data_IF_132321793380
#
_entry.id   IF_132321793380
#
_cell.length_a   1.000
_cell.length_b   1.000
_cell.length_c   1.000
_cell.angle_alpha   90.00
_cell.angle_beta   90.00
_cell.angle_gamma   90.00
#
_symmetry.space_group_name_H-M   'P 1'
#
loop_
_entity.id
_entity.type
_entity.pdbx_description
1 polymer ?
#
# COMPACT_ATOMS: atom_id res chain seq x y z
N UNK A 1 24.86 10.89 12.01
CA UNK A 1 25.29 9.81 11.00
C UNK A 1 24.01 8.81 10.85
N UNK A 2 24.34 7.64 11.91
CA UNK A 2 22.80 7.13 12.40
C UNK A 2 21.81 7.39 12.14
N UNK A 3 20.92 8.54 12.76
CA UNK A 3 19.68 8.90 13.04
C UNK A 3 19.16 9.27 11.90
N UNK A 4 20.00 10.30 10.80
CA UNK A 4 19.73 10.49 9.38
C UNK A 4 19.79 9.38 8.62
N UNK A 5 20.81 7.95 8.61
CA UNK A 5 20.54 6.74 8.02
C UNK A 5 19.06 6.55 7.94
N UNK A 6 18.87 6.00 9.37
CA UNK A 6 17.42 4.89 9.88
C UNK A 6 16.42 6.60 9.31
N UNK A 7 16.54 8.08 9.11
CA UNK A 7 15.45 8.56 8.41
C UNK A 7 15.38 8.65 7.53
N UNK A 8 16.34 8.46 6.10
CA UNK A 8 16.22 8.18 4.61
C UNK A 8 15.75 6.82 4.59
N UNK A 9 15.88 5.41 5.60
CA UNK A 9 15.48 4.42 5.31
C UNK A 9 13.81 4.38 5.57
N UNK A 10 13.27 4.81 6.42
CA UNK A 10 11.92 4.87 7.21
C UNK A 10 11.03 6.09 6.08
N UNK A 11 11.70 7.46 5.70
CA UNK A 11 10.78 7.77 4.90
C UNK A 11 10.73 7.22 3.45
N UNK A 12 11.91 6.57 3.13
CA UNK A 12 11.60 5.91 1.67
C UNK A 12 10.69 4.71 1.93
N UNK A 13 10.64 3.74 2.72
CA UNK A 13 10.26 2.74 2.88
C UNK A 13 8.32 3.38 2.70
N UNK A 14 8.42 4.36 3.60
CA UNK A 14 7.41 4.63 3.98
C UNK A 14 6.35 5.28 2.25
N UNK A 15 7.15 5.92 1.31
CA UNK A 15 7.28 6.55 0.23
C UNK A 15 7.13 5.80 -1.16
N UNK A 16 7.34 3.80 -0.74
CA UNK A 16 7.52 3.74 -1.60
C UNK A 16 6.34 2.45 -1.43
N UNK A 17 5.99 1.97 -0.14
CA UNK A 17 4.69 1.32 0.11
C UNK A 17 3.58 2.17 -0.74
N UNK A 18 3.50 3.64 -0.43
CA UNK A 18 2.19 4.69 -1.39
C UNK A 18 2.59 4.42 -2.34
N UNK A 19 3.56 4.30 -3.38
CA UNK A 19 3.67 4.58 -4.96
C UNK A 19 3.48 3.12 -5.12
N UNK A 20 3.86 2.19 -4.50
CA UNK A 20 2.72 0.53 -5.19
C UNK A 20 1.75 0.44 -4.62
N UNK A 21 1.32 1.18 -4.20
CA UNK A 21 -0.43 1.16 -3.76
C UNK A 21 -1.19 1.35 -4.68
N UNK A 22 -0.36 2.83 -5.10
CA UNK A 22 -1.18 3.52 -6.38
C UNK A 22 -1.19 3.29 -7.26
N UNK A 23 0.04 2.17 -7.84
CA UNK A 23 -0.09 1.35 -9.28
C UNK A 23 -0.66 0.29 -9.35
N UNK A 24 -1.45 -0.29 -8.15
CA UNK A 24 -1.96 -1.85 -8.08
C UNK A 24 -3.31 -1.48 -8.36
N UNK A 25 -3.49 -2.02 -9.52
CA UNK A 25 -4.71 -2.19 -10.60
C UNK A 25 -5.77 -2.56 -9.33
N UNK A 26 -5.12 -3.88 -8.96
CA UNK A 26 -6.83 -3.84 -7.87
C UNK A 26 -7.26 -3.18 -6.77
N UNK A 27 -6.75 -1.95 -6.61
CA UNK A 27 -6.66 -0.66 -5.95
C UNK A 27 -7.74 0.08 -6.66
N UNK A 28 -9.25 -0.21 -6.86
CA UNK A 28 -9.77 0.78 -7.44
C UNK A 28 -10.07 2.23 -6.61
N UNK A 29 -9.65 2.49 -5.62
CA UNK A 29 -10.35 3.53 -4.87
C UNK A 29 -10.13 5.37 -5.30
N UNK A 30 -9.15 5.14 -6.55
CA UNK A 30 -8.32 6.33 -7.18
C UNK A 30 -9.14 6.31 -8.49
N UNK A 31 -9.16 7.14 -9.26
CA UNK A 31 -9.64 7.30 -10.63
C UNK A 31 -8.17 6.87 -11.47
N UNK A 32 -8.49 6.28 -12.84
CA UNK A 32 -6.81 6.49 -13.33
C UNK A 32 -6.54 7.80 -13.60
N UNK A 33 -7.80 9.03 -13.74
CA UNK A 33 -7.39 10.33 -14.04
C UNK A 33 -6.45 10.93 -13.03
N UNK A 34 -7.04 10.34 -11.56
CA UNK A 34 -6.59 11.06 -10.48
C UNK A 34 -5.35 10.52 -10.28
N UNK A 35 -4.97 9.34 -10.67
CA UNK A 35 -3.47 8.82 -9.74
C UNK A 35 -2.54 9.80 -10.15
N UNK A 36 -2.33 10.41 -11.20
CA UNK A 36 -1.03 11.56 -11.44
C UNK A 36 -0.95 12.23 -10.77
N UNK A 37 -2.05 13.08 -10.11
CA UNK A 37 -2.22 14.33 -8.99
C UNK A 37 -1.86 13.43 -7.90
N UNK A 38 -2.55 12.15 -7.02
CA UNK A 38 -2.30 11.68 -6.16
C UNK A 38 -0.78 11.56 -5.91
N UNK A 39 -0.21 10.88 -6.80
CA UNK A 39 1.40 10.57 -6.85
C UNK A 39 2.01 11.61 -6.73
N UNK A 40 1.90 12.82 -7.02
CA UNK A 40 2.81 13.86 -6.89
C UNK A 40 2.47 14.58 -5.54
N UNK A 41 1.12 14.91 -4.87
CA UNK A 41 0.85 14.72 -3.87
C UNK A 41 1.40 14.15 -2.46
N UNK A 42 1.67 12.80 -2.80
CA UNK A 42 2.32 11.92 -1.73
C UNK A 42 3.80 12.72 -2.06
N UNK A 43 4.04 12.49 -2.88
CA UNK A 43 5.66 12.70 -2.81
C UNK A 43 5.85 14.36 -1.88
N UNK A 44 5.15 15.02 -1.92
CA UNK A 44 4.75 16.08 -2.03
C UNK A 44 4.88 16.33 -0.23
N UNK A 45 3.42 15.54 0.31
CA UNK A 45 3.60 15.28 1.85
C UNK A 45 4.65 14.81 2.36
N UNK A 46 5.27 13.61 2.10
CA UNK A 46 5.76 12.68 2.64
C UNK A 46 7.79 13.72 2.53
N UNK A 47 7.57 14.47 1.26
CA UNK A 47 9.31 14.76 1.32
C UNK A 47 9.36 16.15 2.67
N UNK A 48 8.04 16.63 2.46
CA UNK A 48 7.61 17.59 3.61
C UNK A 48 7.77 17.22 4.54
N UNK A 49 7.23 16.03 5.03
CA UNK A 49 7.17 15.58 6.26
C UNK A 49 8.63 15.48 7.35
N UNK A 50 9.32 14.77 5.64
CA UNK A 50 11.43 14.34 6.04
C UNK A 50 12.14 15.36 5.48
N UNK A 51 11.85 16.34 5.27
CA UNK A 51 12.21 17.99 5.09
C UNK A 51 12.78 18.50 6.23
N UNK A 52 12.66 18.21 7.42
CA UNK A 52 13.40 19.01 8.73
C UNK A 52 14.22 18.33 9.26
N UNK A 53 14.36 16.83 9.07
CA UNK A 53 14.46 15.48 9.62
C UNK A 53 15.93 15.35 9.37
N UNK A 54 16.25 15.68 7.32
CA UNK A 54 17.40 14.99 6.84
C UNK A 54 17.72 15.77 5.29
N UNK A 55 16.98 16.94 5.78
CA UNK A 55 16.99 17.91 4.29
C UNK A 55 16.60 17.47 3.14
N UNK A 56 15.67 16.51 2.88
CA UNK A 56 14.97 15.72 2.35
C UNK A 56 15.56 15.15 1.01
N UNK A 57 16.66 14.34 1.52
CA UNK A 57 17.87 13.23 0.70
C UNK A 57 17.02 12.47 0.99
N UNK A 58 15.05 12.27 0.20
CA UNK A 58 15.11 10.84 0.48
C UNK A 58 15.04 10.29 -1.45
N UNK A 59 15.97 11.16 -2.52
CA UNK A 59 16.39 10.27 -3.38
C UNK A 59 18.05 10.84 -3.79
N UNK A 60 18.37 10.01 -3.94
CA UNK A 60 19.88 9.60 -4.65
C UNK A 60 20.11 10.98 -5.21
N UNK A 61 19.07 10.90 -6.74
CA UNK A 61 19.41 11.73 -7.38
C UNK A 61 19.47 13.40 -7.49
N UNK A 62 18.40 13.53 -6.83
CA UNK A 62 18.75 14.91 -5.89
C UNK A 62 19.59 15.38 -4.89
N UNK A 63 20.44 14.28 -4.53
CA UNK A 63 21.38 14.53 -3.83
C UNK A 63 22.77 14.34 -4.41
N UNK A 64 23.08 13.58 -5.47
CA UNK A 64 24.45 13.56 -6.27
C UNK A 64 24.91 14.06 -7.36
N UNK A 65 23.34 14.76 -7.99
CA UNK A 65 23.53 15.91 -9.27
C UNK A 65 23.99 17.18 -8.55
N UNK A 66 23.34 18.00 -7.79
CA UNK A 66 23.91 18.89 -6.73
C UNK A 66 25.25 19.36 -6.99
N UNK A 67 25.55 17.80 -5.87
CA UNK A 67 26.66 17.12 -4.87
C UNK A 67 28.21 17.23 -5.97
N UNK A 68 27.90 16.77 -7.28
CA UNK A 68 28.84 16.71 -8.18
C UNK A 68 28.84 18.16 -9.22
N UNK A 69 28.33 18.76 -9.15
CA UNK A 69 28.12 20.28 -9.57
C UNK A 69 28.69 21.01 -8.84
N UNK A 70 28.32 20.93 -7.28
CA UNK A 70 29.19 21.57 -6.61
C UNK A 70 31.00 21.04 -6.33
N UNK A 71 30.82 19.35 -6.74
CA UNK A 71 32.28 19.30 -6.40
C UNK A 71 33.35 20.00 -7.51
N UNK A 72 32.08 20.24 -8.47
CA UNK A 72 33.32 20.66 -9.63
C UNK A 72 33.44 22.30 -9.38
N UNK A 73 32.90 22.98 -8.72
CA UNK A 73 33.12 24.37 -8.77
C UNK A 73 33.98 24.91 -6.96
N UNK A 74 33.90 23.91 -6.05
CA UNK A 74 34.25 24.33 -5.11
C UNK A 74 35.56 22.94 -4.32
N UNK A 75 35.77 21.74 -5.50
CA UNK A 75 36.20 21.00 -4.84
C UNK A 75 35.59 19.68 -4.64
N UNK A 76 36.27 18.99 -4.58
CA UNK A 76 35.87 17.02 -4.50
C UNK A 76 35.88 16.53 -2.86
N UNK A 77 37.51 17.88 -2.55
CA UNK A 77 37.34 17.02 -0.92
C UNK A 77 36.60 17.89 0.09
N UNK A 78 36.26 18.54 -0.35
CA UNK A 78 34.68 20.31 0.40
C UNK A 78 33.54 18.99 -0.08
N UNK A 79 33.61 18.92 -1.00
CA UNK A 79 32.02 18.21 -0.86
C UNK A 79 31.92 16.58 -0.79
N UNK A 80 32.98 15.86 -1.12
CA UNK A 80 32.62 14.31 -0.61
C UNK A 80 33.51 13.80 0.81
N UNK A 81 34.20 14.69 1.27
CA UNK A 81 34.57 14.48 2.39
C UNK A 81 34.34 14.88 3.84
N UNK A 82 33.54 15.73 3.29
CA UNK A 82 32.71 16.96 4.26
C UNK A 82 31.72 15.96 5.12
N UNK A 83 31.72 16.29 6.79
CA UNK A 83 30.63 15.68 7.70
C UNK A 83 31.03 14.08 7.31
N UNK A 84 32.26 13.74 8.17
CA UNK A 84 32.89 12.04 7.42
C UNK A 84 31.81 11.04 6.43
N UNK A 85 32.13 11.47 4.96
CA UNK A 85 31.76 10.70 4.23
C UNK A 85 30.27 10.85 3.88
N UNK A 86 29.58 11.90 4.25
CA UNK A 86 28.16 11.62 4.50
C UNK A 86 27.21 11.71 3.18
N UNK A 87 28.13 11.49 2.06
CA UNK A 87 27.39 11.61 0.60
C UNK A 87 26.58 10.04 0.22
N UNK A 88 27.09 9.03 0.85
CA UNK A 88 26.75 7.56 1.04
C UNK A 88 25.63 7.58 1.51
N UNK A 89 25.35 7.95 2.78
CA UNK A 89 23.68 7.78 3.61
C UNK A 89 22.96 8.30 2.51
N UNK A 90 22.75 9.00 1.87
CA UNK A 90 21.46 9.53 0.84
C UNK A 90 21.55 8.42 -0.89
N UNK A 91 22.36 7.63 -0.61
CA UNK A 91 22.41 6.82 -1.60
C UNK A 91 22.17 5.73 -1.04
N UNK A 92 22.41 4.95 -0.45
CA UNK A 92 22.13 3.87 0.86
C UNK A 92 21.29 3.69 1.22
N UNK A 93 20.74 4.54 1.99
CA UNK A 93 19.69 5.00 2.61
C UNK A 93 18.30 4.42 1.89
N UNK A 94 17.89 6.18 0.53
CA UNK A 94 17.01 5.08 -0.23
C UNK A 94 16.77 3.91 -0.65
N UNK A 95 17.89 3.17 -1.21
CA UNK A 95 17.92 1.91 -2.09
C UNK A 95 17.57 0.88 -1.04
N UNK A 96 17.77 0.78 0.17
CA UNK A 96 17.51 -0.08 1.37
C UNK A 96 15.95 0.37 1.72
N UNK A 97 15.85 1.66 1.97
CA UNK A 97 14.58 1.81 2.48
C UNK A 97 13.55 1.42 1.22
N UNK A 98 13.35 1.89 -0.09
CA UNK A 98 13.40 1.14 -1.29
C UNK A 98 12.34 -0.44 -1.38
N UNK A 99 13.49 -1.15 -0.99
CA UNK A 99 13.31 -2.55 -0.93
C UNK A 99 12.62 -3.08 -0.04
N UNK A 100 12.53 -2.21 1.73
CA UNK A 100 11.84 -2.95 2.60
C UNK A 100 10.45 -2.27 2.16
N UNK A 101 10.46 -1.08 1.65
CA UNK A 101 9.03 -0.90 1.40
C UNK A 101 8.33 -1.26 0.23
N UNK A 102 8.89 -1.90 -0.70
CA UNK A 102 8.26 -3.09 -1.44
C UNK A 102 7.53 -4.36 -1.20
N UNK A 103 8.63 -4.42 -0.28
CA UNK A 103 8.75 -5.67 0.73
C UNK A 103 7.67 -5.75 1.69
N UNK A 104 7.53 -5.01 2.05
CA UNK A 104 6.44 -4.94 3.19
C UNK A 104 5.12 -4.58 2.62
N UNK A 105 4.96 -4.16 1.14
CA UNK A 105 3.20 -3.84 0.74
C UNK A 105 3.34 -5.38 -0.21
N UNK A 106 4.16 -5.73 -0.83
CA UNK A 106 4.01 -7.57 -1.15
C UNK A 106 3.27 -8.61 -0.20
N UNK A 107 4.17 -8.29 0.80
CA UNK A 107 3.81 -9.72 2.01
C UNK A 107 2.89 -8.79 2.33
N UNK A 108 2.41 -8.02 2.82
CA UNK A 108 0.78 -7.66 3.30
C UNK A 108 -0.18 -8.45 2.03
N UNK A 109 -0.07 -7.51 0.70
CA UNK A 109 -0.98 -7.98 -0.26
C UNK A 109 -1.18 -9.41 -0.34
N UNK A 110 -0.07 -10.27 -0.16
CA UNK A 110 0.10 -11.78 -0.40
C UNK A 110 -0.80 -12.15 0.84
N UNK A 111 -0.81 -11.83 2.11
CA UNK A 111 -0.94 -12.20 3.22
C UNK A 111 -2.60 -12.39 3.20
N UNK A 112 -3.29 -10.83 2.66
CA UNK A 112 -4.85 -10.32 2.22
C UNK A 112 -5.57 -11.74 1.21
N UNK A 113 -4.73 -11.66 0.16
CA UNK A 113 -5.23 -12.71 -0.72
C UNK A 113 -5.01 -14.08 0.25
N UNK A 114 -4.38 -14.22 1.20
CA UNK A 114 -3.99 -15.84 1.40
C UNK A 114 -5.67 -15.69 2.49
N UNK A 115 -5.60 -14.68 2.76
CA UNK A 115 -7.17 -14.82 3.74
C UNK A 115 -8.93 -14.93 2.82
N UNK A 116 -8.74 -13.54 1.42
CA UNK A 116 -10.13 -13.62 0.82
C UNK A 116 -9.38 -14.84 0.39
N UNK A 117 -9.20 -15.65 -0.15
CA UNK A 117 -9.10 -17.42 -0.82
C UNK A 117 -9.49 -18.13 0.29
N UNK A 118 -9.70 -18.27 1.48
CA UNK A 118 -10.29 -19.17 2.16
C UNK A 118 -11.69 -19.15 1.95
N UNK A 119 -12.35 -20.65 1.98
CA UNK A 119 -14.05 -21.36 1.42
C UNK A 119 -14.40 -20.66 2.20
N UNK A 120 -15.50 -19.67 2.24
CA UNK A 120 -16.60 -19.55 3.58
C UNK A 120 -17.12 -21.21 4.09
N UNK A 121 -16.45 -21.26 4.85
CA UNK A 121 -16.73 -22.71 5.08
C UNK A 121 -18.03 -22.17 6.63
N UNK A 122 -17.96 -21.09 7.27
CA UNK A 122 -19.24 -20.30 7.53
C UNK A 122 -20.40 -20.58 6.89
N UNK A 123 -21.28 -21.25 6.12
CA UNK A 123 -22.42 -21.29 5.17
C UNK A 123 -23.34 -21.61 6.71
N UNK A 124 -23.56 -20.63 7.28
CA UNK A 124 -24.97 -20.56 8.07
C UNK A 124 -26.42 -21.21 7.79
N UNK A 125 -26.17 -22.00 6.31
CA UNK A 125 -27.10 -22.53 5.88
C UNK A 125 -27.26 -23.60 5.64
N UNK A 126 -26.69 -24.54 6.11
CA UNK A 126 -26.77 -25.81 6.87
C UNK A 126 -27.56 -26.69 7.43
N UNK A 127 -28.51 -25.49 8.48
CA UNK A 127 -29.44 -26.67 8.62
C UNK A 127 -30.79 -26.63 7.78
N UNK A 128 -30.04 -27.56 6.78
CA UNK A 128 -31.64 -27.99 6.46
C UNK A 128 -32.71 -28.31 7.27
N UNK A 129 -33.03 -27.85 7.88
CA UNK A 129 -34.44 -28.09 8.37
C UNK A 129 -35.45 -28.87 7.29
N UNK A 130 -35.18 -29.92 7.67
CA UNK A 130 -35.59 -31.12 6.35
C UNK A 130 -37.39 -31.53 7.41
N UNK A 131 -38.32 -30.68 6.75
CA UNK A 131 -39.81 -30.86 7.41
C UNK A 131 -39.70 -32.13 6.68
N UNK A 132 -39.81 -33.07 7.26
CA UNK A 132 -40.31 -34.44 6.82
C UNK A 132 -41.86 -34.60 7.17
N UNK A 133 -42.55 -33.65 6.25
CA UNK A 133 -44.49 -34.13 6.18
C UNK A 133 -44.53 -33.83 4.89
N UNK A 134 -44.69 -34.83 3.74
CA UNK A 134 -45.62 -35.34 3.07
C UNK A 134 -46.98 -34.93 3.43
N UNK A 135 -47.34 -33.91 3.64
CA UNK A 135 -49.25 -33.61 3.70
C UNK A 135 -49.53 -33.98 2.17
N UNK A 136 -49.78 -35.48 1.97
CA UNK A 136 -50.36 -35.66 1.10
C UNK A 136 -52.06 -35.61 0.77
N UNK A 137 -52.75 -34.77 0.03
CA UNK A 137 -54.39 -34.66 0.34
C UNK A 137 -54.47 -35.63 -1.16
N UNK A 138 -55.76 -35.70 -0.63
CA UNK A 138 -56.41 -37.14 -1.17
C UNK A 138 -56.68 -36.77 -2.79
N UNK A 139 -56.09 -35.10 -3.37
CA UNK A 139 -56.77 -34.64 -4.95
C UNK A 139 -55.58 -34.38 -6.00
N UNK A 140 -54.39 -34.77 -5.16
CA UNK A 140 -53.12 -34.70 -6.26
C UNK A 140 -52.65 -33.30 -7.35
N UNK A 141 -53.33 -32.22 -6.54
CA UNK A 141 -52.64 -30.78 -7.36
C UNK A 141 -51.52 -29.85 -6.63
N UNK A 142 -51.00 -29.86 -6.96
CA UNK A 142 -49.34 -29.00 -6.43
C UNK A 142 -50.52 -27.78 -6.26
N UNK A 143 -50.42 -27.01 -5.01
CA UNK A 143 -50.63 -25.85 -4.40
C UNK A 143 -49.19 -24.96 -5.03
N UNK A 144 -48.96 -24.13 -5.72
CA UNK A 144 -47.41 -23.20 -6.21
C UNK A 144 -48.35 -22.22 -5.08
N UNK A 145 -47.53 -21.94 -3.72
CA UNK A 145 -47.42 -20.62 -2.83
C UNK A 145 -47.32 -19.12 -3.30
N UNK A 146 -48.09 -18.67 -4.15
CA UNK A 146 -48.40 -17.27 -4.49
C UNK A 146 -48.36 -16.68 -3.66
N UNK A 147 -48.10 -15.91 -1.89
CA UNK A 147 -48.50 -15.47 -1.10
C UNK A 147 -47.39 -15.02 0.02
N UNK A 148 -46.71 -14.33 -0.86
CA UNK A 148 -45.63 -12.95 0.17
C UNK A 148 -46.26 -11.90 -0.18
N UNK A 149 -47.55 -11.33 0.76
CA UNK A 149 -47.94 -10.04 1.35
C UNK A 149 -49.12 -10.46 2.45
N UNK A 150 -48.55 -10.51 3.29
CA UNK A 150 -49.48 -9.13 4.29
C UNK A 150 -48.76 -8.66 5.63
N UNK A 151 -47.45 -8.12 6.13
CA UNK A 151 -47.12 -8.06 7.31
C UNK A 151 -48.10 -7.01 8.02
N UNK A 152 -48.63 -7.38 9.00
CA UNK A 152 -49.51 -6.84 10.02
C UNK A 152 -48.74 -5.69 10.65
N UNK A 153 -49.08 -4.71 11.05
CA UNK A 153 -49.44 -3.58 11.82
C UNK A 153 -50.61 -3.03 11.47
#
# INVERSE_FOLDING_TARGET
>A
GWNLFFDQVVGTAVLMIFIVALGNDFNHMISEVAKPFAFVLIIFVITSAFACNSGGAINPARDLGPRLFAAFIYGWKEVFQANNYFFWIPIVGPIVGAIIGVWLYEGYSLILKRFSNLPNVVNIGSIEVHPQVKLVDDDNQLMITHKLTTIHS
#
